data_IF_421744771150
#
_entry.id   IF_421744771150
#
_cell.length_a   1.000
_cell.length_b   1.000
_cell.length_c   1.000
_cell.angle_alpha   90.00
_cell.angle_beta   90.00
_cell.angle_gamma   90.00
#
_symmetry.space_group_name_H-M   'P 1'
#
loop_
_entity.id
_entity.type
_entity.pdbx_description
1 polymer ?
#
# COMPACT_ATOMS: atom_id res chain seq x y z
N UNK A 1 -31.25 -26.24 -39.04
CA UNK A 1 -31.09 -25.01 -38.59
C UNK A 1 -30.33 -25.37 -36.93
N UNK A 2 -29.74 -26.35 -36.82
CA UNK A 2 -28.90 -26.75 -35.37
C UNK A 2 -27.62 -25.85 -35.61
N UNK A 3 -27.20 -25.45 -36.60
CA UNK A 3 -25.78 -25.06 -36.73
C UNK A 3 -26.14 -23.21 -36.58
N UNK A 4 -26.98 -22.74 -36.93
CA UNK A 4 -27.65 -20.98 -36.30
C UNK A 4 -27.41 -20.71 -35.35
N UNK A 5 -28.42 -22.25 -34.38
CA UNK A 5 -28.11 -22.03 -32.87
C UNK A 5 -27.07 -21.96 -31.81
N UNK A 6 -26.45 -22.77 -32.44
CA UNK A 6 -24.45 -23.33 -32.18
C UNK A 6 -24.00 -22.46 -32.69
N UNK A 7 -24.00 -21.25 -33.39
CA UNK A 7 -23.51 -19.96 -33.69
C UNK A 7 -23.86 -18.80 -32.79
N UNK A 8 -24.92 -18.82 -32.57
CA UNK A 8 -25.64 -17.60 -31.86
C UNK A 8 -25.00 -18.14 -30.17
N UNK A 9 -25.18 -19.38 -30.06
CA UNK A 9 -24.44 -19.74 -28.57
C UNK A 9 -22.85 -19.84 -28.45
N UNK A 10 -22.24 -19.65 -29.37
CA UNK A 10 -20.92 -19.32 -29.22
C UNK A 10 -20.66 -17.85 -29.31
N UNK A 11 -21.30 -17.13 -29.87
CA UNK A 11 -21.23 -15.40 -30.15
C UNK A 11 -21.54 -14.91 -28.52
N UNK A 12 -22.76 -15.95 -27.92
CA UNK A 12 -23.16 -15.14 -26.70
C UNK A 12 -22.37 -15.51 -25.98
N UNK A 13 -21.74 -16.62 -25.72
CA UNK A 13 -20.89 -17.08 -25.04
C UNK A 13 -19.29 -16.27 -25.22
N UNK A 14 -18.75 -15.63 -26.18
CA UNK A 14 -17.69 -15.54 -25.98
C UNK A 14 -18.13 -14.05 -25.64
N UNK A 15 -19.40 -13.03 -25.94
CA UNK A 15 -19.73 -11.90 -25.19
C UNK A 15 -19.90 -11.13 -24.20
N UNK A 16 -20.18 -12.76 -23.33
CA UNK A 16 -20.05 -12.40 -21.62
C UNK A 16 -18.89 -13.24 -21.36
N UNK A 17 -17.78 -14.07 -22.08
CA UNK A 17 -16.59 -14.08 -21.42
C UNK A 17 -15.52 -13.14 -21.17
N UNK A 18 -15.34 -12.41 -22.88
CA UNK A 18 -14.84 -11.42 -22.95
C UNK A 18 -14.19 -10.01 -22.19
N UNK A 19 -16.14 -9.39 -21.74
CA UNK A 19 -15.88 -8.48 -20.07
C UNK A 19 -15.50 -9.36 -19.01
N UNK A 20 -15.66 -10.14 -18.92
CA UNK A 20 -15.47 -11.22 -17.66
C UNK A 20 -13.93 -11.00 -17.31
N UNK A 21 -13.39 -11.71 -18.51
CA UNK A 21 -11.67 -11.69 -18.60
C UNK A 21 -11.30 -10.55 -18.29
N UNK A 22 -11.76 -9.51 -18.81
CA UNK A 22 -10.98 -8.17 -18.98
C UNK A 22 -11.09 -7.70 -17.24
N UNK A 23 -12.44 -8.10 -16.58
CA UNK A 23 -12.54 -7.39 -15.26
C UNK A 23 -11.69 -8.03 -14.35
N UNK A 24 -11.53 -9.49 -14.69
CA UNK A 24 -10.42 -10.18 -14.08
C UNK A 24 -9.48 -9.81 -14.07
N UNK A 25 -8.45 -9.55 -15.59
CA UNK A 25 -7.36 -8.90 -15.40
C UNK A 25 -7.27 -7.61 -14.93
N UNK A 26 -8.23 -6.93 -14.76
CA UNK A 26 -7.97 -5.28 -14.09
C UNK A 26 -8.22 -5.69 -12.67
N UNK A 27 -8.49 -7.14 -11.97
CA UNK A 27 -8.95 -7.37 -10.80
C UNK A 27 -7.47 -7.95 -10.43
N UNK A 28 -6.55 -8.42 -11.05
CA UNK A 28 -5.33 -8.62 -10.54
C UNK A 28 -4.52 -7.71 -10.70
N UNK A 29 -4.17 -6.96 -11.58
CA UNK A 29 -3.94 -5.64 -11.61
C UNK A 29 -4.15 -5.00 -10.26
N UNK A 30 -4.93 -4.58 -9.99
CA UNK A 30 -5.41 -3.94 -8.95
C UNK A 30 -4.88 -4.31 -7.78
N UNK A 31 -5.09 -5.26 -7.77
CA UNK A 31 -4.46 -6.49 -6.81
C UNK A 31 -3.08 -6.34 -6.24
N UNK A 32 -2.69 -6.59 -7.72
CA UNK A 32 -0.84 -6.17 -7.69
C UNK A 32 -0.24 -4.71 -7.55
N UNK A 33 -1.22 -3.79 -7.57
CA UNK A 33 -0.80 -1.99 -7.37
C UNK A 33 -1.02 -2.10 -5.63
N UNK A 34 -2.28 -2.92 -5.20
CA UNK A 34 -2.49 -3.13 -3.76
C UNK A 34 -1.67 -3.69 -2.78
N UNK A 35 -1.54 -4.67 -3.23
CA UNK A 35 -0.27 -5.09 -2.80
C UNK A 35 1.38 -4.62 -2.77
N UNK A 36 1.80 -3.68 -3.87
CA UNK A 36 2.90 -3.37 -4.18
C UNK A 36 2.70 -1.61 -3.00
N UNK A 37 1.37 -1.39 -3.04
CA UNK A 37 1.30 -0.04 -1.98
C UNK A 37 1.66 -0.56 -0.39
N UNK A 38 0.82 -1.75 -0.05
CA UNK A 38 0.83 -2.16 1.16
C UNK A 38 2.58 -2.41 1.39
N UNK A 39 3.42 -2.65 0.67
CA UNK A 39 5.01 -3.09 0.51
C UNK A 39 5.90 -1.91 0.52
N UNK A 40 5.44 -0.78 -0.18
CA UNK A 40 5.57 1.04 0.18
C UNK A 40 5.30 1.30 1.74
N UNK A 41 4.37 1.28 1.61
CA UNK A 41 3.48 1.91 2.89
C UNK A 41 4.71 1.14 4.32
N UNK A 42 4.59 0.02 4.32
CA UNK A 42 5.82 -1.10 5.61
C UNK A 42 7.23 -0.45 5.39
N UNK A 43 7.98 -0.48 4.06
CA UNK A 43 9.20 0.29 4.33
C UNK A 43 9.44 1.50 4.78
N UNK A 44 8.43 2.37 4.24
CA UNK A 44 8.36 3.93 4.97
C UNK A 44 7.75 3.84 6.29
N UNK A 45 7.28 2.81 7.14
CA UNK A 45 6.86 2.92 8.54
C UNK A 45 8.02 2.34 8.79
N UNK A 46 8.99 1.38 8.66
CA UNK A 46 10.26 1.17 9.04
C UNK A 46 11.24 1.71 8.81
N UNK A 47 11.42 2.61 7.97
CA UNK A 47 12.36 3.33 7.32
C UNK A 47 12.51 4.80 8.72
N UNK A 48 10.73 5.01 9.03
CA UNK A 48 10.78 5.96 9.80
C UNK A 48 10.66 5.78 11.10
N UNK A 49 10.63 4.26 11.82
CA UNK A 49 11.03 4.27 12.84
C UNK A 49 12.54 3.97 13.27
N UNK A 50 13.12 3.67 12.15
CA UNK A 50 14.58 3.22 12.32
C UNK A 50 15.06 4.69 12.19
N UNK A 51 14.70 5.46 11.65
CA UNK A 51 15.40 7.40 11.63
C UNK A 51 14.77 8.04 13.20
N UNK A 52 14.02 7.41 13.53
CA UNK A 52 13.56 7.82 15.18
C UNK A 52 14.25 7.38 15.95
N UNK A 53 14.87 5.96 16.04
CA UNK A 53 15.17 4.89 17.12
C UNK A 53 16.55 5.91 17.54
N UNK A 54 17.09 6.59 16.60
CA UNK A 54 18.40 7.19 16.98
C UNK A 54 18.44 8.10 18.07
N UNK A 55 19.25 8.13 18.52
CA UNK A 55 19.56 9.47 20.03
C UNK A 55 19.08 10.98 19.42
N UNK A 56 19.42 11.00 18.37
CA UNK A 56 19.38 12.46 17.23
C UNK A 56 18.29 12.82 16.25
N UNK A 57 17.15 11.32 16.47
CA UNK A 57 16.18 11.86 15.33
C UNK A 57 15.29 12.43 15.95
N UNK A 58 14.74 13.32 15.47
CA UNK A 58 13.04 13.81 15.74
C UNK A 58 12.73 12.96 15.01
N UNK A 59 11.06 12.93 15.55
CA UNK A 59 10.09 12.64 14.89
C UNK A 59 9.65 13.28 13.92
N UNK A 60 9.47 14.68 14.00
CA UNK A 60 8.90 15.00 12.37
C UNK A 60 10.19 14.64 11.50
N UNK A 61 11.65 14.79 11.60
CA UNK A 61 12.08 14.41 10.61
C UNK A 61 12.10 12.91 10.26
N UNK A 62 11.74 11.95 10.85
CA UNK A 62 10.82 10.63 10.65
C UNK A 62 9.84 10.73 10.14
N UNK A 63 8.89 11.08 10.42
CA UNK A 63 7.45 11.42 9.66
C UNK A 63 7.73 11.70 7.90
N UNK A 64 9.06 12.62 7.94
CA UNK A 64 9.30 13.68 6.37
C UNK A 64 10.24 12.68 5.57
N UNK A 65 10.66 11.61 6.01
CA UNK A 65 11.34 10.53 5.42
C UNK A 65 10.32 9.64 5.02
N UNK A 66 9.42 9.30 6.42
CA UNK A 66 8.28 8.14 5.36
C UNK A 66 7.52 8.74 4.51
N UNK A 67 7.53 9.46 4.66
CA UNK A 67 6.34 10.62 3.85
C UNK A 67 6.70 10.65 2.25
N UNK A 68 7.96 10.75 2.04
CA UNK A 68 8.90 10.89 0.89
C UNK A 68 9.23 9.54 0.59
N UNK A 69 9.62 8.27 1.42
CA UNK A 69 9.60 6.85 1.03
C UNK A 69 7.89 6.54 0.22
N UNK A 70 7.03 6.64 0.96
CA UNK A 70 5.83 6.41 0.54
C UNK A 70 5.22 7.06 -0.84
N UNK A 71 5.29 8.53 -0.79
CA UNK A 71 5.07 9.00 -2.40
C UNK A 71 5.91 8.51 -3.39
N UNK A 72 7.30 8.39 -3.42
CA UNK A 72 8.55 7.82 -4.26
C UNK A 72 7.54 6.40 -5.14
N UNK A 73 7.39 5.82 -3.71
CA UNK A 73 6.44 4.45 -4.54
C UNK A 73 5.07 4.66 -4.71
N UNK A 74 4.35 5.59 -4.92
CA UNK A 74 3.44 5.99 -5.63
C UNK A 74 1.87 6.01 -4.97
N UNK A 75 2.04 6.25 -3.21
CA UNK A 75 1.32 6.55 -2.72
C UNK A 75 0.37 7.50 -2.66
N UNK A 76 -0.87 8.06 -2.30
CA UNK A 76 -1.51 9.36 -2.52
C UNK A 76 -2.17 9.64 -0.77
N UNK A 77 -2.58 10.77 -1.02
CA UNK A 77 -3.12 11.15 0.67
C UNK A 77 -2.21 10.32 1.58
N UNK A 78 -1.13 10.35 2.05
CA UNK A 78 0.33 9.57 2.83
C UNK A 78 0.08 10.86 4.36
N UNK A 79 0.22 10.33 5.12
CA UNK A 79 -0.32 10.76 6.47
C UNK A 79 0.78 9.61 7.43
N UNK A 80 1.61 10.25 7.65
CA UNK A 80 2.64 9.23 8.54
C UNK A 80 2.69 10.34 9.81
N UNK A 81 2.57 8.77 11.64
CA UNK A 81 3.14 9.68 12.41
C UNK A 81 4.02 8.55 13.22
N UNK A 82 4.81 9.09 13.89
CA UNK A 82 5.65 8.49 14.50
C UNK A 82 5.47 9.43 15.88
N UNK A 83 5.39 8.48 16.71
CA UNK A 83 4.88 7.96 18.63
C UNK A 83 6.33 7.80 19.15
N UNK A 84 6.93 8.21 20.05
CA UNK A 84 8.04 7.95 20.89
C UNK A 84 7.70 7.56 21.96
N UNK A 85 7.50 6.76 22.96
CA UNK A 85 7.47 6.58 24.43
C UNK A 85 8.86 6.36 24.98
N UNK A 86 8.94 6.29 25.89
CA UNK A 86 10.02 5.86 27.04
C UNK A 86 10.80 4.55 26.44
N UNK A 87 10.60 3.59 26.03
CA UNK A 87 10.69 2.78 25.70
C UNK A 87 10.86 1.63 24.13
N UNK A 88 9.95 2.47 23.68
CA UNK A 88 9.38 2.36 22.15
C UNK A 88 9.38 3.27 21.06
N UNK A 89 9.32 3.08 19.68
CA UNK A 89 9.46 4.20 18.65
C UNK A 89 7.87 3.41 17.75
N UNK A 90 7.11 4.12 17.69
CA UNK A 90 5.98 3.40 16.56
C UNK A 90 5.28 4.52 15.96
N UNK A 91 6.10 3.76 14.09
CA UNK A 91 5.55 5.02 12.83
C UNK A 91 4.11 3.97 12.85
N UNK A 92 2.86 4.95 12.46
CA UNK A 92 1.85 4.54 11.57
C UNK A 92 2.01 5.25 10.16
N UNK A 93 1.56 4.76 9.19
CA UNK A 93 1.76 4.96 7.68
C UNK A 93 0.29 4.77 7.08
N UNK A 94 -0.41 5.91 6.98
CA UNK A 94 -1.96 6.06 6.02
C UNK A 94 -1.94 6.00 4.66
N UNK A 95 -2.10 5.63 3.57
CA UNK A 95 -2.13 6.19 2.56
C UNK A 95 -2.89 5.81 1.31
N UNK A 96 -3.21 6.01 0.27
CA UNK A 96 -4.05 5.49 -0.61
C UNK A 96 -3.05 4.79 -2.24
N UNK A 97 -2.99 3.72 -2.34
CA UNK A 97 -3.04 3.42 -3.51
C UNK A 97 -3.72 3.69 -4.68
N UNK A 98 -2.74 3.90 -6.04
CA UNK A 98 -3.72 4.33 -7.10
C UNK A 98 -4.86 3.58 -7.38
N UNK A 99 -5.79 3.94 -7.93
CA UNK A 99 -7.17 3.17 -8.36
C UNK A 99 -7.72 3.20 -9.34
N UNK A 100 -7.76 1.44 -10.10
CA UNK A 100 -8.29 1.92 -11.49
C UNK A 100 -10.22 2.43 -11.38
N UNK A 101 -10.56 1.70 -10.37
CA UNK A 101 -12.02 2.12 -9.90
C UNK A 101 -12.30 2.79 -8.35
N UNK A 102 -13.10 3.86 -8.80
CA UNK A 102 -13.10 4.52 -7.24
C UNK A 102 -14.39 4.26 -6.83
N UNK A 103 -13.51 3.01 -5.97
CA UNK A 103 -14.53 1.73 -4.74
C UNK A 103 -13.68 2.32 -3.04
N UNK A 104 -12.79 3.34 -3.17
CA UNK A 104 -12.57 3.29 -2.09
C UNK A 104 -11.32 2.64 -1.29
N UNK A 105 -10.82 1.17 -2.06
CA UNK A 105 -10.94 0.05 -1.21
C UNK A 105 -9.15 0.44 -1.44
N UNK A 106 -8.33 1.28 -1.45
CA UNK A 106 -7.18 1.85 -1.94
C UNK A 106 -6.33 1.78 -0.90
N UNK A 107 -7.36 2.03 0.45
CA UNK A 107 -6.97 2.65 1.53
C UNK A 107 -5.57 1.61 2.42
N UNK A 108 -4.39 2.20 2.64
CA UNK A 108 -3.34 1.30 3.38
C UNK A 108 -2.86 1.86 4.28
N UNK A 109 -2.89 0.88 5.65
CA UNK A 109 -2.57 1.49 6.80
C UNK A 109 -1.63 0.46 7.16
N UNK A 110 -0.16 0.60 7.62
CA UNK A 110 0.90 -0.09 7.71
C UNK A 110 1.45 0.57 9.26
N UNK A 111 1.69 -0.04 10.00
CA UNK A 111 2.30 0.03 11.38
C UNK A 111 3.55 -0.70 11.34
N UNK A 112 4.88 0.28 12.22
CA UNK A 112 6.26 -0.57 12.39
C UNK A 112 6.60 0.04 13.90
N UNK A 113 6.72 -0.70 14.76
CA UNK A 113 7.66 -0.46 15.81
C UNK A 113 8.91 -1.24 16.22
N UNK A 114 10.09 -0.33 17.09
CA UNK A 114 11.20 -1.19 17.41
C UNK A 114 11.50 -0.39 18.90
N UNK A 115 11.78 -1.14 19.67
CA UNK A 115 12.66 -0.17 20.90
C UNK A 115 13.40 0.71 20.62
N UNK A 116 13.39 1.75 21.10
CA UNK A 116 14.20 2.68 21.06
C UNK A 116 15.69 2.63 21.31
N UNK A 117 16.16 2.34 20.73
CA UNK A 117 17.69 2.66 20.91
C UNK A 117 18.12 3.79 21.63
N UNK A 118 18.33 3.22 23.42
CA UNK A 118 19.57 3.63 24.41
C UNK A 118 21.34 3.67 23.91
N UNK A 119 21.92 4.86 24.00
CA UNK A 119 23.09 4.77 23.87
C UNK A 119 23.23 4.47 25.54
N UNK A 120 23.54 3.44 25.31
CA UNK A 120 24.32 3.05 27.09
C UNK A 120 25.66 3.60 27.22
N UNK A 121 25.63 4.78 27.65
CA UNK A 121 26.95 5.34 28.07
C UNK A 121 27.42 4.65 29.09
N UNK A 122 28.76 4.27 29.08
CA UNK A 122 29.40 3.32 30.16
C UNK A 122 30.32 4.15 31.17
#
# INVERSE_FOLDING_TARGET
>A
MARDERGLSESVQWALLWPLLMLLTLGIIQAGIFLHGRNVAQRAATAAVDAARGSYGSAADAEQLGATIAGSGGLRNISVRVQRTGTTVRADVSAYAPMIFDLDLGRIDETAAAPLERVTQP
#
